data_IF_066367956626
#
_entry.id   IF_066367956626
#
_cell.length_a   1.000
_cell.length_b   1.000
_cell.length_c   1.000
_cell.angle_alpha   90.00
_cell.angle_beta   90.00
_cell.angle_gamma   90.00
#
_symmetry.space_group_name_H-M   'P 1'
#
loop_
_entity.id
_entity.type
_entity.pdbx_description
1 polymer ?
#
# COMPACT_ATOMS: atom_id res chain seq x y z
N UNK A 1 -11.96 -1.48 1.49
CA UNK A 1 -13.06 -0.86 0.47
C UNK A 1 -12.53 0.08 -0.35
N UNK A 2 -12.73 1.26 0.18
CA UNK A 2 -12.28 2.54 -0.39
C UNK A 2 -10.65 2.65 -1.37
N UNK A 3 -10.02 2.52 -0.43
CA UNK A 3 -8.70 2.36 -1.39
C UNK A 3 -8.23 1.44 -2.73
N UNK A 4 -9.46 0.57 -2.70
CA UNK A 4 -9.25 -0.72 -4.25
C UNK A 4 -10.38 -0.11 -4.80
N UNK A 5 -10.86 0.83 -4.97
CA UNK A 5 -12.15 1.16 -5.62
C UNK A 5 -11.43 2.54 -6.45
N UNK A 6 -10.11 3.44 -5.41
CA UNK A 6 -8.91 3.74 -6.48
C UNK A 6 -8.14 3.42 -7.31
N UNK A 7 -8.66 2.30 -7.43
CA UNK A 7 -7.04 1.60 -8.55
C UNK A 7 -8.18 1.08 -9.61
N UNK A 8 -8.56 2.04 -10.87
CA UNK A 8 -8.83 1.66 -12.17
C UNK A 8 -8.66 -0.01 -12.46
N UNK A 9 -9.65 -0.56 -12.79
CA UNK A 9 -9.66 -2.03 -13.76
C UNK A 9 -9.68 -1.80 -14.44
N UNK A 10 -8.92 -1.79 -15.51
CA UNK A 10 -9.02 -1.99 -17.29
C UNK A 10 -8.80 -3.17 -17.72
N UNK A 11 -8.83 -4.15 -17.18
CA UNK A 11 -9.56 -5.70 -17.18
C UNK A 11 -10.77 -5.93 -18.17
N UNK A 12 -10.94 -6.94 -19.32
CA UNK A 12 -12.44 -7.07 -19.43
C UNK A 12 -12.82 -7.86 -18.08
N UNK A 13 -14.29 -7.12 -17.92
CA UNK A 13 -14.66 -7.67 -16.55
C UNK A 13 -15.14 -9.15 -16.38
N UNK A 14 -15.44 -9.57 -17.99
CA UNK A 14 -15.58 -11.16 -18.21
C UNK A 14 -14.76 -12.03 -17.55
N UNK A 15 -13.63 -11.78 -17.89
CA UNK A 15 -12.54 -12.72 -17.49
C UNK A 15 -12.01 -12.27 -16.07
N UNK A 16 -12.58 -11.12 -15.37
CA UNK A 16 -12.33 -11.08 -14.15
C UNK A 16 -12.53 -12.22 -12.98
N UNK A 17 -11.46 -12.94 -12.43
CA UNK A 17 -12.18 -13.89 -11.29
C UNK A 17 -11.54 -13.33 -10.13
N UNK A 18 -10.34 -12.46 -9.77
CA UNK A 18 -9.92 -11.68 -8.81
C UNK A 18 -10.16 -10.61 -8.93
N UNK A 19 -11.30 -9.63 -8.06
CA UNK A 19 -11.23 -8.27 -8.03
C UNK A 19 -10.07 -7.41 -7.45
N UNK A 20 -10.01 -6.55 -7.81
CA UNK A 20 -9.19 -5.38 -7.10
C UNK A 20 -9.29 -5.55 -5.79
N UNK A 21 -10.44 -5.64 -4.66
CA UNK A 21 -10.46 -5.68 -3.71
C UNK A 21 -9.90 -6.87 -2.93
N UNK A 22 -9.78 -8.26 -3.60
CA UNK A 22 -9.08 -9.67 -3.00
C UNK A 22 -8.01 -9.49 -3.67
N UNK A 23 -7.60 -8.96 -4.62
CA UNK A 23 -6.24 -8.58 -4.60
C UNK A 23 -5.22 -8.13 -3.80
N UNK A 24 -6.07 -7.00 -3.40
CA UNK A 24 -5.09 -5.84 -2.48
C UNK A 24 -5.32 -6.18 -1.55
N UNK A 25 -6.58 -6.78 -0.62
CA UNK A 25 -6.82 -7.68 0.55
C UNK A 25 -5.58 -9.01 0.96
N UNK A 26 -5.33 -9.77 -0.51
CA UNK A 26 -4.48 -10.93 -0.44
C UNK A 26 -3.35 -10.25 -0.04
N UNK A 27 -2.62 -9.29 -0.80
CA UNK A 27 -1.35 -8.86 -0.85
C UNK A 27 -1.20 -7.86 1.37
N UNK A 28 -1.89 -7.15 1.53
CA UNK A 28 -1.93 -6.59 3.06
C UNK A 28 -1.82 -7.60 3.74
N UNK A 29 -2.52 -8.87 4.01
CA UNK A 29 -2.48 -9.93 4.73
C UNK A 29 -1.32 -10.46 4.70
N UNK A 30 -0.72 -11.00 3.61
CA UNK A 30 0.73 -11.76 2.95
C UNK A 30 1.79 -11.01 3.63
N UNK A 31 1.29 -9.74 3.37
CA UNK A 31 2.68 -8.69 3.80
C UNK A 31 2.61 -8.72 5.84
N UNK A 32 1.42 -8.97 6.13
CA UNK A 32 0.97 -8.58 7.13
C UNK A 32 1.49 -10.08 8.54
N UNK A 33 1.02 -11.00 7.36
CA UNK A 33 1.50 -12.64 7.79
C UNK A 33 3.03 -12.91 7.94
N UNK A 34 4.21 -12.17 6.90
CA UNK A 34 5.57 -12.10 6.72
C UNK A 34 5.80 -12.67 5.68
N UNK A 35 5.10 -12.19 4.27
CA UNK A 35 5.00 -12.86 2.88
C UNK A 35 4.76 -11.93 2.12
N UNK A 36 6.60 -10.84 2.40
CA UNK A 36 6.19 -9.65 1.36
C UNK A 36 6.21 -9.44 0.03
N UNK A 37 7.55 -10.85 -0.53
CA UNK A 37 8.18 -10.77 -1.85
C UNK A 37 7.37 -11.62 -3.02
N UNK A 38 5.92 -11.94 -2.26
CA UNK A 38 5.08 -13.00 -3.31
C UNK A 38 5.08 -14.37 -4.06
N UNK A 39 6.36 -15.00 -3.21
CA UNK A 39 6.91 -15.95 -3.44
C UNK A 39 6.30 -17.53 -3.05
N UNK A 40 5.35 -17.20 -2.05
CA UNK A 40 4.51 -18.14 -1.43
C UNK A 40 3.00 -18.06 -1.66
N UNK A 41 2.85 -17.13 -2.21
CA UNK A 41 1.39 -16.55 -2.93
C UNK A 41 0.91 -17.52 -3.80
N UNK A 42 1.24 -18.79 -4.45
CA UNK A 42 1.00 -20.11 -5.02
C UNK A 42 0.36 -20.97 -3.68
N UNK A 43 1.44 -21.44 -2.65
CA UNK A 43 1.23 -21.63 -1.64
C UNK A 43 -0.16 -21.17 -1.15
N UNK A 44 -0.02 -19.91 -0.18
CA UNK A 44 -0.83 -19.38 0.62
C UNK A 44 -2.53 -18.69 -0.51
N UNK A 45 -2.38 -19.09 -1.59
CA UNK A 45 -3.93 -19.04 -2.39
C UNK A 45 -4.69 -20.03 -2.50
N UNK A 46 -3.84 -21.23 -1.90
CA UNK A 46 -5.03 -22.43 -1.45
C UNK A 46 -4.98 -22.53 0.38
N UNK A 47 -4.54 -21.37 0.80
CA UNK A 47 -4.61 -21.68 2.48
C UNK A 47 -5.93 -21.61 2.94
N UNK A 48 -6.38 -22.10 3.96
CA UNK A 48 -7.64 -21.78 4.64
C UNK A 48 -7.74 -20.45 5.09
N UNK A 49 -6.89 -20.33 5.43
CA UNK A 49 -7.16 -19.12 6.82
C UNK A 49 -7.02 -18.02 5.84
N UNK A 50 -6.43 -18.45 4.73
CA UNK A 50 -6.14 -17.04 4.03
C UNK A 50 -7.75 -16.77 2.91
N UNK A 51 -8.14 -17.53 2.42
CA UNK A 51 -9.46 -18.36 2.15
C UNK A 51 -10.46 -17.53 2.96
N UNK A 52 -10.49 -17.93 4.09
CA UNK A 52 -11.17 -17.17 4.94
C UNK A 52 -11.14 -15.95 5.08
N UNK A 53 -9.54 -15.05 5.60
CA UNK A 53 -9.23 -13.15 5.53
C UNK A 53 -10.31 -12.99 4.39
N UNK A 54 -10.46 -13.72 3.54
CA UNK A 54 -11.17 -12.46 2.13
C UNK A 54 -12.81 -13.13 1.83
N UNK A 55 -12.93 -13.67 2.52
CA UNK A 55 -14.39 -13.62 2.77
C UNK A 55 -15.15 -15.49 1.74
N UNK A 56 -14.41 -16.26 1.85
CA UNK A 56 -14.11 -17.01 1.24
C UNK A 56 -14.63 -18.64 1.90
N UNK A 57 -14.87 -19.68 1.52
CA UNK A 57 -15.33 -20.66 2.15
C UNK A 57 -13.90 -21.83 2.43
N UNK A 58 -13.49 -22.22 3.68
CA UNK A 58 -12.01 -22.64 3.58
C UNK A 58 -11.26 -23.39 3.10
N UNK A 59 -12.52 -24.77 3.16
CA UNK A 59 -12.09 -25.48 2.12
C UNK A 59 -12.51 -25.88 0.65
N UNK A 60 -13.63 -24.85 0.17
CA UNK A 60 -14.15 -25.36 -0.91
C UNK A 60 -14.01 -24.14 -1.73
N UNK A 61 -14.28 -23.49 -1.21
CA UNK A 61 -14.01 -21.83 -1.71
C UNK A 61 -13.26 -21.88 -2.85
N UNK A 62 -12.73 -20.64 -3.87
CA UNK A 62 -11.98 -20.37 -4.91
C UNK A 62 -10.94 -19.76 -4.35
N UNK A 63 -9.63 -20.59 -4.87
CA UNK A 63 -8.75 -20.12 -4.41
C UNK A 63 -7.99 -18.98 -4.87
N UNK A 64 -7.51 -18.18 -4.12
CA UNK A 64 -7.14 -16.79 -4.21
C UNK A 64 -5.99 -16.71 -5.43
N UNK A 65 -5.71 -14.91 -5.49
CA UNK A 65 -4.72 -14.64 -7.13
C UNK A 65 -3.32 -15.55 -7.13
N UNK A 66 -2.82 -16.27 -7.90
CA UNK A 66 -1.55 -17.07 -7.86
C UNK A 66 -0.35 -15.85 -7.85
N UNK A 67 0.47 -16.25 -7.71
CA UNK A 67 1.69 -15.31 -7.64
C UNK A 67 2.36 -14.35 -9.19
N UNK A 68 1.97 -15.04 -10.36
CA UNK A 68 1.61 -13.97 -11.63
C UNK A 68 0.42 -13.03 -11.71
N UNK A 69 -0.31 -13.58 -10.79
CA UNK A 69 -1.66 -12.79 -10.76
C UNK A 69 -2.02 -11.58 -9.93
N UNK A 70 -0.94 -11.50 -8.96
CA UNK A 70 -0.65 -10.48 -7.93
C UNK A 70 0.46 -9.53 -8.63
N UNK A 71 1.08 -10.32 -9.23
CA UNK A 71 2.32 -9.31 -9.98
C UNK A 71 1.92 -8.65 -11.33
N UNK A 72 1.17 -9.15 -11.94
CA UNK A 72 0.69 -8.13 -12.50
C UNK A 72 -0.79 -7.06 -12.34
N UNK A 73 -1.02 -7.05 -10.80
CA UNK A 73 -2.12 -6.57 -10.10
C UNK A 73 -1.21 -5.14 -9.72
N UNK A 74 0.15 -5.37 -9.17
CA UNK A 74 0.65 -4.60 -8.83
C UNK A 74 1.80 -3.83 -9.67
N UNK A 75 1.88 -4.32 -10.85
CA UNK A 75 2.22 -3.64 -12.13
C UNK A 75 1.60 -3.06 -13.08
N UNK A 76 -0.17 -3.07 -12.67
CA UNK A 76 -1.03 -2.52 -13.04
C UNK A 76 -1.70 -0.59 -12.39
N UNK A 77 -0.88 -0.71 -11.39
CA UNK A 77 -1.13 0.61 -9.97
C UNK A 77 -0.85 1.54 -11.64
N UNK A 78 -0.95 2.67 -11.48
CA UNK A 78 -0.60 3.88 -12.42
C UNK A 78 -0.28 4.86 -10.75
N UNK A 79 0.60 5.92 -11.34
CA UNK A 79 1.12 7.32 -10.05
C UNK A 79 -0.22 7.80 -10.22
N UNK A 80 -1.36 7.85 -10.99
CA UNK A 80 -2.87 8.68 -10.80
C UNK A 80 -3.56 7.55 -9.98
N UNK A 81 -3.77 6.49 -9.62
CA UNK A 81 -4.29 5.09 -8.66
C UNK A 81 -3.47 5.52 -7.33
N UNK A 82 -2.48 5.44 -7.35
CA UNK A 82 -1.55 6.32 -6.00
C UNK A 82 -2.05 7.16 -5.37
N UNK A 83 -2.32 8.53 -6.17
CA UNK A 83 -2.56 9.81 -5.99
C UNK A 83 -3.77 9.58 -5.04
N UNK A 84 -5.05 9.40 -5.60
CA UNK A 84 -6.12 8.92 -5.46
C UNK A 84 -6.08 7.98 -4.01
N UNK A 85 -5.39 7.13 -3.77
CA UNK A 85 -5.36 6.11 -2.69
C UNK A 85 -4.73 7.53 -1.49
N UNK A 86 -4.03 7.82 -1.60
CA UNK A 86 -3.13 8.18 -0.62
C UNK A 86 -3.86 9.71 -0.33
N UNK A 87 -5.25 10.26 -1.46
CA UNK A 87 -6.52 11.32 -0.69
C UNK A 87 -7.27 10.43 0.16
N UNK A 88 -7.82 9.23 -0.43
CA UNK A 88 -8.66 8.36 0.36
C UNK A 88 -8.17 7.88 1.51
N UNK A 89 -6.66 7.47 2.22
CA UNK A 89 -6.24 7.24 3.17
C UNK A 89 -6.07 8.55 4.01
N UNK A 90 -5.81 9.76 3.84
CA UNK A 90 -5.66 11.17 4.39
C UNK A 90 -7.41 11.11 4.86
N UNK A 91 -8.00 11.24 4.02
CA UNK A 91 -10.01 11.00 4.45
C UNK A 91 -9.91 10.10 5.51
N UNK A 92 -9.80 8.47 5.89
CA UNK A 92 -9.52 7.71 6.07
C UNK A 92 -9.01 8.38 7.87
N UNK A 93 -8.16 8.64 7.81
CA UNK A 93 -7.59 8.95 9.10
C UNK A 93 -8.41 10.56 9.60
N UNK A 94 -8.35 11.16 9.30
CA UNK A 94 -9.05 12.24 9.23
C UNK A 94 -10.25 12.24 10.03
N UNK A 95 -11.34 10.70 9.22
CA UNK A 95 -12.92 10.56 9.92
C UNK A 95 -12.40 9.51 10.97
N UNK A 96 -11.40 9.15 11.13
CA UNK A 96 -11.14 8.51 12.22
C UNK A 96 -10.99 8.96 13.32
N UNK A 97 -10.10 9.85 13.49
CA UNK A 97 -9.77 10.66 14.84
C UNK A 97 -11.05 12.00 14.82
N UNK A 98 -11.82 12.41 13.88
CA UNK A 98 -12.86 13.25 13.91
C UNK A 98 -13.28 11.84 15.23
N UNK A 99 -13.81 11.41 14.61
CA UNK A 99 -14.94 10.46 16.09
C UNK A 99 -13.99 9.78 17.05
N UNK A 100 -12.73 9.53 17.09
CA UNK A 100 -11.88 9.24 17.94
C UNK A 100 -11.56 10.48 19.48
N UNK A 101 -11.48 11.78 18.79
CA UNK A 101 -11.28 12.78 19.72
C UNK A 101 -12.74 13.83 19.45
N UNK A 102 -14.22 12.86 19.26
CA UNK A 102 -15.18 13.71 19.18
C UNK A 102 -15.42 15.07 18.90
N UNK A 103 -14.61 15.34 17.39
CA UNK A 103 -14.57 16.13 16.65
C UNK A 103 -13.88 17.71 17.53
N UNK A 104 -13.22 17.15 18.20
CA UNK A 104 -11.88 18.84 19.25
C UNK A 104 -10.64 18.22 18.51
N UNK A 105 -10.54 17.55 17.25
CA UNK A 105 -9.51 18.24 16.41
C UNK A 105 -9.70 19.89 15.93
N UNK A 106 -8.44 20.89 16.65
CA UNK A 106 -8.33 21.94 16.23
C UNK A 106 -6.85 21.96 15.55
N UNK A 107 -6.18 21.15 15.31
CA UNK A 107 -5.16 21.43 14.74
C UNK A 107 -4.60 20.30 13.83
N UNK A 108 -4.49 20.21 12.34
CA UNK A 108 -3.76 19.23 12.10
C UNK A 108 -2.49 19.28 11.53
N UNK A 109 -1.56 18.88 12.01
CA UNK A 109 0.54 19.43 11.31
C UNK A 109 0.75 18.08 10.27
N UNK A 110 0.94 18.53 9.41
CA UNK A 110 1.00 17.60 8.23
C UNK A 110 2.62 18.00 8.16
N UNK A 111 3.47 16.34 8.37
CA UNK A 111 4.99 16.31 8.07
C UNK A 111 4.89 15.80 6.79
N UNK A 112 6.15 15.76 5.68
CA UNK A 112 6.22 15.24 4.23
C UNK A 112 7.35 15.18 4.60
N UNK A 113 8.39 13.95 4.91
CA UNK A 113 9.73 13.76 5.41
C UNK A 113 10.26 12.89 4.22
N UNK A 114 11.36 13.28 3.41
CA UNK A 114 12.00 12.14 3.04
C UNK A 114 12.70 11.21 3.84
N UNK A 115 13.08 9.42 3.68
CA UNK A 115 13.83 9.57 4.08
C UNK A 115 14.65 8.29 2.85
N UNK A 116 15.67 7.51 3.54
CA UNK A 116 16.52 6.52 2.75
C UNK A 116 15.86 5.54 2.51
N UNK A 117 15.91 4.62 1.80
CA UNK A 117 15.59 3.11 1.74
C UNK A 117 16.88 2.53 0.86
N UNK A 118 18.55 2.15 1.24
CA UNK A 118 19.11 1.46 0.53
C UNK A 118 19.15 0.96 -0.31
N UNK A 119 19.67 1.02 -1.77
CA UNK A 119 19.49 0.11 -2.28
C UNK A 119 20.91 -1.12 -2.67
N UNK A 120 20.58 -2.30 -3.38
CA UNK A 120 21.54 -3.52 -3.99
C UNK A 120 22.01 -3.97 -5.52
N UNK A 121 22.87 -3.75 -5.91
CA UNK A 121 22.76 -3.85 -7.67
C UNK A 121 21.97 -2.66 -8.23
N UNK A 122 22.20 -2.94 -9.23
CA UNK A 122 21.62 -2.05 -10.39
C UNK A 122 19.92 -2.07 -10.66
N UNK A 123 19.24 -1.89 -9.90
CA UNK A 123 17.26 -1.55 -9.53
C UNK A 123 16.79 -0.36 -10.08
N UNK A 124 15.81 -0.20 -10.88
CA UNK A 124 15.15 0.81 -11.80
C UNK A 124 14.93 2.05 -10.65
N UNK A 125 15.39 3.01 -10.89
CA UNK A 125 15.23 4.57 -9.90
C UNK A 125 16.53 4.53 -8.79
N UNK A 126 17.32 3.21 -8.52
CA UNK A 126 18.41 3.29 -7.26
C UNK A 126 19.04 4.68 -8.33
N UNK A 127 20.01 5.54 -7.58
CA UNK A 127 20.49 7.01 -8.16
C UNK A 127 21.58 6.58 -6.59
N UNK A 128 22.67 7.24 -6.75
CA UNK A 128 23.55 8.10 -5.76
C UNK A 128 22.87 8.90 -5.09
N UNK A 129 23.03 9.40 -3.57
CA UNK A 129 22.43 10.51 -3.07
C UNK A 129 23.16 11.40 -2.21
N UNK A 130 23.41 12.60 -2.67
CA UNK A 130 24.62 13.04 -1.97
C UNK A 130 24.41 13.19 -0.29
N UNK A 131 23.37 13.29 0.08
CA UNK A 131 22.82 13.57 1.35
C UNK A 131 22.96 12.29 2.39
N UNK A 132 22.76 10.96 1.88
CA UNK A 132 23.02 10.07 2.60
C UNK A 132 23.84 9.08 2.21
N UNK A 133 24.74 9.64 1.38
CA UNK A 133 25.98 9.10 0.69
C UNK A 133 25.96 7.54 0.52
N UNK A 134 24.48 7.32 0.15
CA UNK A 134 24.18 5.79 -0.65
C UNK A 134 23.48 5.93 -1.97
N UNK A 135 23.46 4.54 -2.34
CA UNK A 135 21.96 4.24 -3.53
C UNK A 135 21.43 4.05 -3.14
N UNK A 136 20.11 4.46 -3.02
CA UNK A 136 19.14 4.50 -2.86
C UNK A 136 17.43 4.93 -3.28
N UNK A 137 16.48 4.75 -3.07
CA UNK A 137 15.01 5.14 -3.43
C UNK A 137 15.28 6.32 -2.25
N UNK A 138 14.47 7.59 -2.64
CA UNK A 138 13.83 8.63 -1.52
C UNK A 138 12.85 8.18 -1.53
N UNK A 139 11.89 7.65 -0.55
CA UNK A 139 10.65 7.65 -0.44
C UNK A 139 10.30 8.93 0.35
N UNK A 140 9.18 9.80 -0.11
CA UNK A 140 8.34 10.75 0.52
C UNK A 140 7.21 10.30 1.36
N UNK A 141 7.44 10.10 3.00
CA UNK A 141 6.48 9.56 3.82
C UNK A 141 5.44 10.88 3.80
N UNK A 142 3.82 10.88 3.80
CA UNK A 142 3.42 11.76 4.60
C UNK A 142 2.68 11.68 5.84
N UNK A 143 2.68 12.21 6.93
CA UNK A 143 1.95 11.66 8.57
C UNK A 143 1.20 13.46 8.61
N UNK A 144 0.58 12.79 9.65
CA UNK A 144 -1.00 13.55 9.99
C UNK A 144 -0.37 13.59 11.54
N UNK A 145 -0.62 14.58 12.23
CA UNK A 145 -0.74 14.96 13.89
C UNK A 145 -1.42 15.46 14.09
N UNK A 146 -2.57 15.01 14.89
CA UNK A 146 -3.74 15.99 15.75
C UNK A 146 -3.36 16.59 17.30
N UNK A 147 -3.87 17.72 17.16
CA UNK A 147 -3.94 18.82 18.06
C UNK A 147 -2.09 18.84 18.93
N UNK A 148 -1.91 17.98 19.64
CA UNK A 148 -0.58 18.25 20.74
C UNK A 148 -0.18 16.75 20.64
N UNK A 149 -0.80 15.64 20.29
CA UNK A 149 -0.59 14.32 20.62
C UNK A 149 0.67 13.61 19.92
N UNK A 150 1.56 13.05 20.35
CA UNK A 150 2.87 13.34 20.05
C UNK A 150 2.66 11.56 18.87
N UNK A 151 1.56 11.31 18.99
CA UNK A 151 1.30 10.04 17.69
C UNK A 151 1.22 10.60 16.08
N UNK A 152 2.10 10.06 15.00
CA UNK A 152 1.72 10.50 13.72
C UNK A 152 1.38 9.35 13.00
N UNK A 153 -0.07 9.51 12.26
CA UNK A 153 -0.43 8.96 11.33
C UNK A 153 0.05 8.67 10.11
N UNK A 154 0.07 7.45 9.38
CA UNK A 154 0.54 7.43 7.83
C UNK A 154 -0.44 8.34 7.35
N UNK A 155 -0.66 8.75 6.02
CA UNK A 155 -1.55 9.16 5.11
C UNK A 155 -0.66 9.17 3.60
N UNK A 156 0.55 8.81 3.29
CA UNK A 156 0.55 8.95 2.05
C UNK A 156 2.22 8.52 2.05
N UNK A 157 2.51 7.70 0.83
CA UNK A 157 4.01 6.97 0.89
C UNK A 157 4.25 7.01 -0.61
N UNK A 158 4.95 7.68 -1.18
CA UNK A 158 5.45 7.80 -2.51
C UNK A 158 6.94 7.71 -2.75
N UNK A 159 7.07 6.31 -3.36
CA UNK A 159 8.84 5.84 -3.96
C UNK A 159 9.22 6.94 -4.53
N UNK A 160 10.02 7.68 -4.94
CA UNK A 160 10.86 8.36 -5.27
C UNK A 160 12.78 8.20 -6.22
N UNK A 161 13.08 8.68 -7.25
CA UNK A 161 14.58 8.28 -7.18
C UNK A 161 16.15 8.97 -6.25
N UNK A 162 16.46 8.01 -5.88
CA UNK A 162 17.41 8.54 -5.04
C UNK A 162 18.14 9.79 -5.70
N UNK A 163 17.82 10.42 -6.85
CA UNK A 163 19.16 11.80 -6.98
C UNK A 163 17.94 12.60 -6.78
N UNK A 164 16.84 12.59 -6.42
CA UNK A 164 15.83 13.79 -6.31
C UNK A 164 15.96 14.20 -5.13
N UNK A 165 16.15 15.53 -4.65
CA UNK A 165 16.69 16.53 -3.97
C UNK A 165 15.35 16.52 -2.78
N UNK A 166 15.86 16.79 -1.38
CA UNK A 166 14.80 16.81 -0.30
C UNK A 166 14.20 18.07 -0.36
#
# INVERSE_FOLDING_TARGET
ERLAKTICDSRQPGKVIHRNLDLLRQRIYGIAAGYPDCNDADSLAKDPIHKLLLDRDPMDGQDLGSQPTLSRFENSVTSKDLFAMAEDLADIVVEHHARRLKKRARRITIDLDPTDDPTHGARQLTFFNAHYHCFCYLPMIGTMQFNSENEKYLFAAVLRPGNTHS
#
